data_IF_930118218008
#
_entry.id   IF_930118218008
#
_cell.length_a   1.000
_cell.length_b   1.000
_cell.length_c   1.000
_cell.angle_alpha   90.00
_cell.angle_beta   90.00
_cell.angle_gamma   90.00
#
_symmetry.space_group_name_H-M   'P 1'
#
loop_
_entity.id
_entity.type
_entity.pdbx_description
1 polymer ?
#
# COMPACT_ATOMS: atom_id res chain seq x y z
N UNK A 1 2.53 -75.15 57.86
CA UNK A 1 2.23 -73.77 58.25
C UNK A 1 3.07 -72.72 57.08
N UNK A 2 3.94 -73.21 56.04
CA UNK A 2 4.32 -72.45 54.95
C UNK A 2 3.96 -71.52 53.73
N UNK A 3 2.37 -71.85 53.79
CA UNK A 3 1.62 -71.38 52.98
C UNK A 3 0.98 -70.02 52.83
N UNK A 4 0.57 -69.34 54.29
CA UNK A 4 0.08 -68.44 55.23
C UNK A 4 1.63 -67.11 54.43
N UNK A 5 2.77 -67.23 54.80
CA UNK A 5 3.89 -66.42 54.48
C UNK A 5 4.07 -65.74 53.35
N UNK A 6 4.15 -66.94 51.69
CA UNK A 6 3.93 -66.15 50.89
C UNK A 6 2.40 -65.19 50.53
N UNK A 7 1.30 -65.56 50.58
CA UNK A 7 0.22 -64.66 50.42
C UNK A 7 0.61 -62.88 50.93
N UNK A 8 0.97 -63.23 52.68
CA UNK A 8 1.38 -61.65 52.79
C UNK A 8 2.51 -60.94 52.55
N UNK A 9 3.87 -61.97 51.94
CA UNK A 9 4.60 -61.32 50.70
C UNK A 9 4.03 -60.94 49.50
N UNK A 10 3.28 -61.15 48.71
CA UNK A 10 2.48 -60.86 47.49
C UNK A 10 1.83 -59.60 47.79
N UNK A 11 0.89 -59.71 48.87
CA UNK A 11 -0.03 -58.40 49.32
C UNK A 11 0.84 -56.98 49.51
N UNK A 12 2.15 -57.29 49.86
CA UNK A 12 2.85 -56.14 50.73
C UNK A 12 3.63 -55.87 49.38
N UNK A 13 3.44 -56.03 48.03
CA UNK A 13 4.04 -56.28 47.03
C UNK A 13 3.63 -55.43 46.12
N UNK A 14 2.07 -55.81 46.01
CA UNK A 14 1.25 -55.25 45.29
C UNK A 14 0.86 -53.89 45.83
N UNK A 15 0.85 -53.73 47.32
CA UNK A 15 0.60 -52.41 48.22
C UNK A 15 1.84 -51.43 47.47
N UNK A 16 3.16 -51.79 47.53
CA UNK A 16 4.23 -50.77 47.22
C UNK A 16 3.76 -50.30 46.01
N UNK A 17 3.52 -51.35 44.18
CA UNK A 17 3.29 -50.99 43.42
C UNK A 17 2.32 -50.02 42.85
N UNK A 18 1.82 -50.47 43.80
CA UNK A 18 0.13 -49.20 43.70
C UNK A 18 0.52 -47.56 44.26
N UNK A 19 1.51 -47.94 45.25
CA UNK A 19 1.43 -46.29 45.79
C UNK A 19 3.02 -45.81 44.59
N UNK A 20 3.66 -46.82 44.18
CA UNK A 20 4.64 -45.90 43.35
C UNK A 20 4.15 -45.45 41.79
N UNK A 21 2.85 -46.48 41.55
CA UNK A 21 1.95 -45.95 40.22
C UNK A 21 1.27 -44.74 40.68
N UNK A 22 0.73 -44.74 41.68
CA UNK A 22 0.29 -43.55 42.34
C UNK A 22 0.71 -42.40 42.48
N UNK A 23 2.09 -42.34 42.88
CA UNK A 23 3.51 -41.52 42.95
C UNK A 23 3.63 -40.48 41.47
N UNK A 24 3.48 -41.90 40.58
CA UNK A 24 4.15 -41.77 39.32
C UNK A 24 2.79 -40.79 38.85
N UNK A 25 1.81 -40.92 38.87
CA UNK A 25 0.60 -40.54 38.16
C UNK A 25 0.06 -38.89 38.82
N UNK A 26 0.65 -38.71 40.13
CA UNK A 26 0.31 -37.40 40.72
C UNK A 26 1.44 -36.55 39.72
N UNK A 27 2.97 -37.00 39.75
CA UNK A 27 4.16 -36.50 39.54
C UNK A 27 3.89 -36.46 37.71
N UNK A 28 3.37 -37.08 37.09
CA UNK A 28 3.09 -36.39 35.56
C UNK A 28 1.84 -35.51 35.65
N UNK A 29 0.71 -35.81 36.28
CA UNK A 29 -0.32 -34.92 36.42
C UNK A 29 0.46 -33.28 36.52
N UNK A 30 1.06 -33.27 37.63
CA UNK A 30 1.79 -31.78 38.21
C UNK A 30 2.58 -31.69 36.96
N UNK A 31 3.89 -32.34 36.35
CA UNK A 31 4.37 -31.36 35.36
C UNK A 31 3.82 -31.09 34.09
N UNK A 32 2.72 -31.92 33.92
CA UNK A 32 1.69 -31.62 33.19
C UNK A 32 1.07 -29.95 32.87
N UNK A 33 0.47 -29.97 34.62
CA UNK A 33 0.05 -28.45 34.88
C UNK A 33 1.12 -27.63 34.95
N UNK A 34 2.34 -27.23 35.34
CA UNK A 34 3.54 -26.69 35.20
C UNK A 34 3.77 -26.24 33.80
N UNK A 35 3.84 -27.52 32.56
CA UNK A 35 3.61 -27.47 31.26
C UNK A 35 2.62 -26.45 30.62
N UNK A 36 1.73 -26.78 30.97
CA UNK A 36 0.10 -25.82 30.50
C UNK A 36 0.14 -24.33 31.07
N UNK A 37 0.49 -24.24 32.16
CA UNK A 37 1.29 -22.76 32.77
C UNK A 37 2.28 -21.98 31.73
N UNK A 38 3.18 -23.03 31.83
CA UNK A 38 4.78 -22.24 30.98
C UNK A 38 3.84 -21.89 29.51
N UNK A 39 3.10 -22.62 28.82
CA UNK A 39 2.36 -22.48 27.46
C UNK A 39 1.82 -21.36 27.72
N UNK A 40 0.76 -21.56 28.53
CA UNK A 40 -0.05 -19.48 29.12
C UNK A 40 1.04 -18.38 28.79
N UNK A 41 2.34 -18.38 29.83
CA UNK A 41 3.50 -17.99 29.78
C UNK A 41 3.84 -17.17 28.39
N UNK A 42 4.35 -18.36 27.54
CA UNK A 42 5.18 -18.28 26.53
C UNK A 42 4.06 -17.42 25.52
N UNK A 43 2.70 -17.96 25.28
CA UNK A 43 1.87 -17.04 25.20
C UNK A 43 1.46 -15.76 24.90
N UNK A 44 1.21 -15.57 26.31
CA UNK A 44 1.50 -14.10 26.57
C UNK A 44 2.78 -12.74 26.05
N UNK A 45 4.14 -13.84 25.97
CA UNK A 45 5.16 -13.27 26.04
C UNK A 45 4.94 -13.28 24.32
N UNK A 46 4.61 -13.66 23.59
CA UNK A 46 4.67 -13.98 22.22
C UNK A 46 3.43 -12.72 21.84
N UNK A 47 2.51 -12.61 22.48
CA UNK A 47 1.75 -11.81 21.96
C UNK A 47 1.52 -10.33 22.41
N UNK A 48 2.62 -10.20 23.39
CA UNK A 48 3.22 -8.46 23.90
C UNK A 48 4.10 -8.07 22.87
N UNK A 49 5.01 -9.27 22.31
CA UNK A 49 6.23 -9.08 21.21
C UNK A 49 5.50 -8.81 19.67
N UNK A 50 4.27 -9.49 19.72
CA UNK A 50 3.48 -9.24 18.17
C UNK A 50 2.64 -7.39 18.94
N UNK A 51 1.94 -7.38 19.50
CA UNK A 51 1.49 -5.93 19.70
C UNK A 51 2.60 -4.67 19.59
N UNK A 52 3.82 -5.03 20.44
CA UNK A 52 4.98 -4.08 20.34
C UNK A 52 5.67 -3.65 18.62
N UNK A 53 5.56 -5.01 18.27
CA UNK A 53 6.05 -4.77 16.81
C UNK A 53 5.21 -4.21 15.80
N UNK A 54 3.95 -4.00 16.00
CA UNK A 54 2.47 -3.40 15.49
C UNK A 54 2.87 -1.91 16.00
N UNK A 55 2.77 -1.62 17.51
CA UNK A 55 2.76 -0.22 17.20
C UNK A 55 4.21 0.43 16.85
N UNK A 56 5.44 -0.33 16.73
CA UNK A 56 6.47 0.03 16.14
C UNK A 56 6.72 0.32 14.26
N UNK A 57 5.66 -0.59 13.95
CA UNK A 57 5.14 -0.10 12.43
C UNK A 57 4.00 0.73 12.31
N UNK A 58 3.29 1.05 13.00
CA UNK A 58 2.18 2.49 13.33
C UNK A 58 3.38 3.92 13.09
N UNK A 59 3.94 3.62 14.26
CA UNK A 59 4.95 5.10 14.40
C UNK A 59 5.72 5.31 13.28
N UNK A 60 6.37 4.32 13.33
CA UNK A 60 7.44 4.37 11.70
C UNK A 60 6.50 5.16 10.63
N UNK A 61 5.17 4.50 10.47
CA UNK A 61 4.24 5.12 8.96
C UNK A 61 3.85 6.43 9.35
N UNK A 62 3.85 7.06 10.83
CA UNK A 62 3.45 8.75 11.15
C UNK A 62 4.45 9.20 10.57
N UNK A 63 5.82 8.47 11.43
CA UNK A 63 6.70 9.34 10.69
C UNK A 63 7.21 9.79 10.06
N UNK A 64 7.17 8.83 8.45
CA UNK A 64 7.24 8.83 6.90
C UNK A 64 5.96 9.97 6.58
N UNK A 65 4.82 9.73 7.35
CA UNK A 65 3.82 10.87 6.56
C UNK A 65 4.76 12.16 7.31
N UNK A 66 5.25 12.48 8.48
CA UNK A 66 4.93 13.59 8.87
C UNK A 66 6.49 14.01 8.06
N UNK A 67 7.52 13.68 7.82
CA UNK A 67 8.63 14.08 6.87
C UNK A 67 7.68 14.51 5.98
N UNK A 68 7.47 13.05 4.77
CA UNK A 68 6.41 13.47 3.62
C UNK A 68 5.99 15.11 3.88
N UNK A 69 5.05 15.58 4.59
CA UNK A 69 4.48 16.66 4.80
C UNK A 69 5.19 17.76 5.28
N UNK A 70 6.42 17.39 5.85
CA UNK A 70 7.56 18.55 5.95
C UNK A 70 7.84 19.05 4.65
N UNK A 71 8.31 17.75 3.81
CA UNK A 71 8.85 18.29 2.58
C UNK A 71 8.19 18.86 1.76
N UNK A 72 6.97 18.59 1.53
CA UNK A 72 5.97 19.79 0.69
C UNK A 72 5.55 20.49 1.25
N UNK A 73 5.91 21.14 2.73
CA UNK A 73 5.36 22.63 3.31
C UNK A 73 6.79 22.98 2.66
N UNK A 74 8.10 22.76 2.97
CA UNK A 74 9.25 23.18 2.02
C UNK A 74 9.34 23.61 0.85
N UNK A 75 8.60 22.70 -0.33
CA UNK A 75 8.68 23.35 -1.61
C UNK A 75 7.29 24.05 -1.33
N UNK A 76 6.58 24.08 -1.41
CA UNK A 76 5.18 25.43 -1.22
C UNK A 76 5.75 26.79 -0.53
N UNK A 77 6.55 26.78 0.29
CA UNK A 77 6.95 27.73 0.97
C UNK A 77 8.20 28.42 -0.56
N UNK A 78 9.08 27.89 -0.77
CA UNK A 78 9.54 28.24 -1.97
C UNK A 78 9.23 28.52 -2.84
N UNK A 79 7.68 28.36 -3.72
CA UNK A 79 7.33 28.41 -4.86
C UNK A 79 6.58 29.54 -4.34
N UNK A 80 5.56 29.73 -2.85
CA UNK A 80 5.16 31.48 -2.32
C UNK A 80 6.46 32.28 -2.32
N UNK A 81 7.69 31.75 -2.22
CA UNK A 81 8.66 33.05 -2.61
C UNK A 81 8.57 33.26 -3.83
N UNK A 82 8.38 32.96 -4.60
CA UNK A 82 9.01 32.82 -5.75
C UNK A 82 8.15 33.53 -6.51
N UNK A 83 6.76 32.90 -6.22
CA UNK A 83 5.15 33.66 -6.28
C UNK A 83 5.53 35.39 -6.07
N UNK A 84 6.12 35.53 -4.73
CA UNK A 84 5.56 36.77 -4.45
C UNK A 84 6.93 37.76 -5.00
N UNK A 85 7.74 37.23 -5.27
CA UNK A 85 8.65 37.67 -5.61
C UNK A 85 8.65 38.36 -7.60
N UNK A 86 7.69 37.41 -7.99
CA UNK A 86 7.20 37.83 -9.54
C UNK A 86 6.13 39.04 -8.91
N UNK A 87 4.95 39.50 -7.95
CA UNK A 87 3.96 40.11 -7.84
C UNK A 87 4.75 41.22 -7.90
N UNK A 88 5.53 41.45 -6.38
CA UNK A 88 6.22 42.83 -6.19
C UNK A 88 7.25 42.93 -7.68
N UNK A 89 7.71 42.42 -8.72
CA UNK A 89 8.38 43.05 -9.48
C UNK A 89 7.21 43.81 -11.01
N UNK A 90 6.39 43.10 -10.74
CA UNK A 90 5.33 43.28 -11.49
C UNK A 90 4.56 44.85 -11.04
N UNK A 91 4.13 44.84 -9.63
CA UNK A 91 3.93 45.95 -8.85
C UNK A 91 4.21 46.87 -8.94
N UNK A 92 5.77 47.09 -8.58
CA UNK A 92 6.84 48.27 -8.97
C UNK A 92 7.20 48.59 -10.32
N UNK A 93 7.12 48.06 -11.58
CA UNK A 93 6.79 48.45 -12.70
C UNK A 93 5.89 48.80 -12.96
N UNK A 94 4.73 48.99 -12.39
CA UNK A 94 3.35 49.74 -12.84
C UNK A 94 3.49 51.12 -12.01
N UNK A 95 4.08 51.49 -10.95
CA UNK A 95 3.97 52.58 -10.25
C UNK A 95 4.81 53.33 -10.80
N UNK A 96 6.32 53.06 -11.62
CA UNK A 96 7.39 53.71 -12.05
C UNK A 96 6.80 54.43 -13.46
N UNK A 97 5.87 53.60 -14.02
CA UNK A 97 5.46 54.11 -15.49
C UNK A 97 4.65 55.29 -15.48
N UNK A 98 4.94 56.21 -15.02
CA UNK A 98 4.38 57.20 -15.65
C UNK A 98 3.62 57.70 -16.89
N UNK A 99 2.28 58.08 -16.96
CA UNK A 99 1.74 58.65 -18.23
C UNK A 99 1.11 57.25 -19.22
N UNK A 100 -0.25 56.93 -19.19
CA UNK A 100 -1.30 57.73 -19.79
C UNK A 100 -2.50 56.85 -19.27
N UNK A 101 -2.74 57.62 -18.75
CA UNK A 101 -4.27 57.68 -18.28
C UNK A 101 -5.47 57.62 -19.07
N UNK A 102 -5.73 56.13 -18.97
CA UNK A 102 -7.04 55.52 -19.70
C UNK A 102 -7.61 55.03 -18.77
N UNK A 103 -8.83 55.33 -18.40
CA UNK A 103 -10.12 54.90 -17.73
C UNK A 103 -10.42 53.71 -18.20
N UNK A 104 -10.27 52.52 -17.25
CA UNK A 104 -11.00 51.61 -17.49
C UNK A 104 -12.54 51.92 -17.03
N UNK A 105 -13.45 51.75 -18.02
CA UNK A 105 -15.07 52.52 -18.38
C UNK A 105 -15.44 51.51 -17.94
N UNK A 106 -16.32 50.99 -16.45
CA UNK A 106 -16.65 50.27 -15.97
C UNK A 106 -18.41 49.91 -16.81
N UNK A 107 -18.64 48.76 -17.55
CA UNK A 107 -19.43 48.44 -17.78
C UNK A 107 -19.99 47.28 -17.11
N UNK A 108 -21.06 47.24 -16.45
CA UNK A 108 -21.91 47.02 -15.93
C UNK A 108 -22.78 45.99 -16.88
N UNK A 109 -22.38 44.79 -17.11
CA UNK A 109 -23.46 43.90 -18.01
C UNK A 109 -23.79 42.93 -16.77
N UNK A 110 -25.24 43.13 -16.99
CA UNK A 110 -26.19 42.75 -16.01
C UNK A 110 -26.21 41.13 -16.98
N UNK A 111 -25.47 39.63 -16.29
CA UNK A 111 -25.88 38.78 -16.72
C UNK A 111 -27.33 38.52 -16.35
N UNK A 112 -27.88 38.46 -16.95
CA UNK A 112 -29.81 38.02 -16.80
C UNK A 112 -29.83 36.72 -16.58
N UNK A 113 -30.02 36.06 -15.55
CA UNK A 113 -30.27 34.93 -15.14
C UNK A 113 -30.77 33.49 -15.72
N UNK A 114 -30.28 32.88 -16.58
CA UNK A 114 -30.80 31.77 -17.68
C UNK A 114 -31.21 30.84 -16.99
N UNK A 115 -31.90 30.61 -15.99
CA UNK A 115 -32.71 29.67 -15.35
C UNK A 115 -32.90 28.44 -15.84
N UNK A 116 -33.49 28.31 -17.39
CA UNK A 116 -34.10 27.60 -18.55
C UNK A 116 -33.33 26.31 -18.56
N UNK A 117 -32.77 26.19 -18.84
CA UNK A 117 -31.84 25.46 -19.64
C UNK A 117 -31.52 24.02 -18.55
N UNK A 118 -31.59 24.11 -17.05
CA UNK A 118 -31.15 23.15 -16.11
C UNK A 118 -32.18 21.77 -15.86
N UNK A 119 -33.40 22.61 -16.12
CA UNK A 119 -34.84 21.65 -16.29
C UNK A 119 -35.05 21.10 -17.70
N UNK A 120 -34.51 21.63 -18.76
CA UNK A 120 -34.68 21.03 -19.95
C UNK A 120 -33.60 19.99 -20.13
N UNK A 121 -32.09 19.57 -19.17
CA UNK A 121 -30.92 18.99 -19.06
C UNK A 121 -31.90 17.23 -18.41
N UNK A 122 -32.37 17.91 -17.00
CA UNK A 122 -33.26 16.83 -16.34
C UNK A 122 -34.21 16.25 -16.76
N UNK A 123 -35.26 16.72 -17.55
CA UNK A 123 -35.89 15.89 -18.90
C UNK A 123 -35.35 14.72 -19.76
N UNK A 124 -34.01 15.29 -20.02
CA UNK A 124 -33.18 14.67 -20.79
C UNK A 124 -32.26 13.45 -20.56
N UNK A 125 -32.30 13.69 -19.36
CA UNK A 125 -31.72 12.40 -18.51
C UNK A 125 -32.69 11.58 -17.87
N UNK A 126 -33.80 11.47 -17.57
CA UNK A 126 -34.89 10.87 -17.51
C UNK A 126 -35.33 9.62 -18.53
N UNK A 127 -34.97 9.95 -19.58
CA UNK A 127 -35.85 9.36 -20.50
C UNK A 127 -34.39 8.04 -20.70
N UNK A 128 -33.04 8.16 -20.70
CA UNK A 128 -31.60 7.39 -20.65
C UNK A 128 -31.58 6.24 -19.19
N UNK A 129 -33.07 6.59 -18.77
CA UNK A 129 -33.54 5.36 -17.31
C UNK A 129 -33.00 3.77 -18.57
N UNK A 130 -31.42 3.32 -18.33
CA UNK A 130 -31.31 1.70 -18.67
C UNK A 130 -31.97 0.75 -18.34
N UNK A 131 -33.19 0.65 -18.47
CA UNK A 131 -34.36 -0.28 -17.99
C UNK A 131 -33.58 -1.86 -18.44
N UNK A 132 -32.14 -2.28 -19.08
CA UNK A 132 -32.32 -3.38 -19.42
C UNK A 132 -30.59 -3.52 -19.14
N UNK A 133 -30.62 -3.84 -18.03
CA UNK A 133 -29.25 -4.69 -17.78
C UNK A 133 -28.93 -5.98 -18.49
N UNK A 134 -28.23 -5.91 -19.68
CA UNK A 134 -27.39 -6.73 -20.69
C UNK A 134 -26.21 -6.93 -19.96
N UNK A 135 -25.97 -8.40 -19.71
CA UNK A 135 -25.14 -9.08 -18.80
C UNK A 135 -23.85 -9.22 -20.36
N UNK A 136 -23.21 -7.83 -19.74
CA UNK A 136 -21.46 -7.95 -20.96
C UNK A 136 -20.84 -8.96 -20.01
N UNK A 137 -20.35 -9.92 -20.72
CA UNK A 137 -19.49 -10.83 -20.11
C UNK A 137 -18.09 -10.04 -20.02
N UNK A 138 -17.04 -10.27 -18.42
CA UNK A 138 -15.95 -9.81 -18.65
C UNK A 138 -15.89 -8.32 -18.28
N UNK A 139 -16.07 -7.65 -16.65
CA UNK A 139 -15.91 -6.42 -16.65
C UNK A 139 -14.80 -5.70 -16.80
N UNK A 140 -14.37 -5.28 -17.77
CA UNK A 140 -12.99 -4.07 -17.79
C UNK A 140 -13.80 -3.00 -16.66
N UNK A 141 -12.79 -2.85 -15.48
CA UNK A 141 -12.95 -2.11 -14.49
C UNK A 141 -13.12 -0.54 -15.33
N UNK A 142 -14.06 0.16 -14.63
CA UNK A 142 -13.91 1.50 -14.65
C UNK A 142 -12.95 2.16 -13.98
N UNK A 143 -11.67 2.06 -14.39
CA UNK A 143 -10.45 2.87 -13.77
C UNK A 143 -10.63 3.64 -15.24
N UNK A 144 -10.47 4.91 -14.53
CA UNK A 144 -10.10 5.97 -15.29
C UNK A 144 -8.91 5.69 -16.43
N UNK A 145 -8.59 5.79 -17.62
CA UNK A 145 -8.44 5.61 -18.50
C UNK A 145 -6.77 5.99 -18.52
N UNK A 146 -5.68 5.80 -17.76
CA UNK A 146 -4.66 6.42 -17.77
C UNK A 146 -3.50 5.92 -16.80
N UNK A 147 -1.94 5.97 -16.84
CA UNK A 147 -1.17 5.63 -15.82
C UNK A 147 -1.12 5.77 -14.46
N UNK A 148 -2.05 6.38 -14.15
CA UNK A 148 -2.23 6.52 -12.65
C UNK A 148 -3.53 5.34 -12.28
N UNK A 149 -4.21 4.75 -13.46
CA UNK A 149 -5.52 3.93 -13.15
C UNK A 149 -4.58 2.79 -12.98
N UNK A 150 -3.49 2.27 -13.99
CA UNK A 150 -2.44 1.09 -13.61
C UNK A 150 -1.86 1.09 -12.49
N UNK A 151 -1.26 2.07 -12.02
CA UNK A 151 -0.47 2.04 -11.02
C UNK A 151 -1.26 1.83 -9.26
N UNK A 152 -2.25 2.56 -9.75
CA UNK A 152 -3.51 1.88 -8.24
C UNK A 152 -3.91 0.53 -8.16
N UNK A 153 -4.65 -0.30 -10.11
CA UNK A 153 -4.44 -1.39 -9.88
C UNK A 153 -3.35 -2.47 -9.23
N UNK A 154 -2.15 -2.21 -9.94
CA UNK A 154 -0.99 -3.21 -9.57
C UNK A 154 -0.81 -2.70 -8.09
N UNK A 155 -0.77 -1.73 -7.19
CA UNK A 155 -0.83 -1.45 -6.09
C UNK A 155 -1.85 -2.25 -5.02
N UNK A 156 -3.02 -1.98 -5.60
CA UNK A 156 -4.08 -2.94 -4.73
C UNK A 156 -3.96 -3.94 -4.68
N UNK A 157 -3.51 -5.19 -5.75
CA UNK A 157 -3.31 -6.48 -6.17
C UNK A 157 -2.11 -6.94 -5.07
N UNK A 158 -1.26 -6.09 -4.96
CA UNK A 158 0.53 -6.27 -4.14
C UNK A 158 -0.03 -6.17 -2.67
N UNK A 159 -1.12 -5.42 -2.45
CA UNK A 159 -1.27 -5.33 -1.19
C UNK A 159 -2.61 -6.64 -0.71
N UNK A 160 -3.29 -6.98 -1.83
CA UNK A 160 -4.19 -8.08 -1.69
C UNK A 160 -3.66 -9.20 -1.57
N UNK A 161 -2.37 -9.63 -2.33
CA UNK A 161 -2.01 -11.05 -2.74
C UNK A 161 -0.67 -10.78 -1.57
N UNK A 162 -0.48 -10.07 -1.23
CA UNK A 162 0.75 -9.58 0.51
C UNK A 162 0.34 -10.45 1.66
N UNK A 163 -1.18 -10.47 2.19
CA UNK A 163 -1.87 -10.72 2.82
C UNK A 163 -1.86 -12.34 2.88
N UNK A 164 -2.00 -12.68 1.55
CA UNK A 164 -2.43 -14.23 1.70
C UNK A 164 -1.51 -15.21 1.97
N UNK A 165 -1.74 -16.71 2.39
CA UNK A 165 -1.31 -17.25 2.79
C UNK A 165 -0.81 -18.38 1.46
N UNK A 166 0.50 -19.35 1.77
CA UNK A 166 1.10 -19.65 0.57
C UNK A 166 0.40 -20.91 -0.12
N UNK A 167 -0.48 -21.20 0.77
CA UNK A 167 -1.83 -22.10 0.23
C UNK A 167 -2.79 -21.13 -0.78
N UNK A 168 -3.41 -20.58 -0.29
CA UNK A 168 -4.35 -19.57 -1.38
C UNK A 168 -3.15 -19.03 -2.61
N UNK A 169 -2.25 -18.57 -2.20
CA UNK A 169 -1.31 -18.14 -3.62
C UNK A 169 -1.15 -18.89 -4.82
N UNK A 170 -0.79 -20.55 -4.27
CA UNK A 170 -0.87 -21.56 -4.78
C UNK A 170 -2.35 -21.86 -5.51
N UNK A 171 -3.41 -21.69 -5.07
CA UNK A 171 -4.72 -22.16 -5.38
C UNK A 171 -5.00 -20.75 -6.32
N UNK A 172 -5.04 -19.79 -5.94
CA UNK A 172 -4.97 -18.58 -7.19
C UNK A 172 -3.62 -18.81 -8.60
N UNK A 173 -2.61 -19.42 -8.34
CA UNK A 173 -1.93 -19.67 -9.44
C UNK A 173 -2.46 -21.01 -10.60
N UNK A 174 -3.36 -21.83 -9.56
CA UNK A 174 -3.64 -22.92 -10.48
C UNK A 174 -5.04 -22.33 -11.29
N UNK A 175 -5.69 -21.63 -10.88
CA UNK A 175 -6.74 -20.61 -11.38
C UNK A 175 -6.55 -19.99 -12.34
N UNK A 176 -5.58 -18.82 -12.15
CA UNK A 176 -5.33 -17.98 -13.10
C UNK A 176 -3.92 -18.87 -14.20
N UNK A 177 -3.60 -19.83 -14.19
CA UNK A 177 -2.71 -20.96 -14.91
C UNK A 177 -0.92 -19.58 -14.96
N UNK A 178 -0.81 -20.17 -13.67
CA UNK A 178 0.24 -19.12 -13.87
C UNK A 178 1.45 -20.06 -13.01
N UNK A 179 2.95 -20.32 -13.27
CA UNK A 179 3.61 -21.03 -12.74
C UNK A 179 4.03 -20.47 -11.18
N UNK A 180 3.83 -21.55 -9.87
CA UNK A 180 3.91 -21.36 -8.58
C UNK A 180 5.85 -21.76 -8.92
N UNK A 181 6.96 -20.61 -8.90
CA UNK A 181 8.32 -21.35 -8.62
C UNK A 181 8.70 -20.00 -8.01
N UNK A 182 9.61 -20.44 -6.85
CA UNK A 182 10.50 -19.71 -6.33
C UNK A 182 9.86 -19.08 -4.63
N UNK A 183 9.87 -17.51 -4.23
CA UNK A 183 10.05 -16.78 -3.18
C UNK A 183 8.17 -16.32 -3.08
N UNK A 184 7.64 -16.49 -2.37
CA UNK A 184 6.21 -15.85 -2.17
C UNK A 184 6.37 -15.08 -3.10
N UNK A 185 6.86 -13.69 -3.17
CA UNK A 185 7.43 -12.68 -3.53
C UNK A 185 7.28 -12.67 -5.48
N UNK A 186 7.89 -13.19 -5.81
CA UNK A 186 8.19 -13.89 -7.11
C UNK A 186 6.84 -14.10 -7.38
N UNK A 187 6.04 -15.18 -6.92
CA UNK A 187 4.66 -15.51 -7.32
C UNK A 187 3.74 -14.38 -7.52
N UNK A 188 3.84 -13.49 -6.50
CA UNK A 188 2.93 -12.73 -6.13
C UNK A 188 2.69 -11.61 -7.44
N UNK A 189 4.23 -11.02 -8.14
CA UNK A 189 4.83 -9.76 -9.18
C UNK A 189 4.38 -11.18 -10.20
N UNK A 190 4.20 -12.63 -10.11
CA UNK A 190 3.90 -13.05 -11.28
C UNK A 190 2.28 -12.93 -11.77
N UNK A 191 1.85 -13.03 -10.68
CA UNK A 191 0.32 -12.84 -10.47
C UNK A 191 -0.39 -11.48 -10.37
N UNK A 192 0.34 -10.68 -10.56
CA UNK A 192 -0.19 -9.44 -10.64
C UNK A 192 0.12 -8.75 -11.38
N UNK A 193 1.14 -9.33 -12.89
CA UNK A 193 1.46 -9.13 -13.41
C UNK A 193 0.34 -9.58 -14.77
N UNK A 194 0.19 -10.81 -14.49
CA UNK A 194 -0.67 -11.44 -15.22
C UNK A 194 -2.30 -10.77 -15.66
N UNK A 195 -2.15 -10.47 -14.47
CA UNK A 195 -3.85 -9.53 -13.96
C UNK A 195 -3.94 -8.21 -14.57
N UNK A 196 -2.88 -7.60 -14.18
CA UNK A 196 -2.44 -6.25 -15.19
C UNK A 196 -2.26 -6.58 -16.37
N UNK A 197 -2.05 -7.32 -17.41
CA UNK A 197 -1.92 -7.86 -18.68
C UNK A 197 -3.75 -8.07 -19.36
N UNK A 198 -4.68 -8.59 -18.33
CA UNK A 198 -5.80 -9.21 -18.58
C UNK A 198 -6.50 -8.01 -18.16
N UNK A 199 -6.43 -6.87 -17.52
CA UNK A 199 -6.91 -5.72 -17.46
C UNK A 199 -6.74 -4.60 -18.29
N UNK A 200 -5.22 -4.38 -19.01
CA UNK A 200 -4.81 -3.03 -19.73
C UNK A 200 -3.91 -3.59 -20.87
N UNK A 201 -3.90 -5.34 -21.30
CA UNK A 201 -3.24 -5.43 -22.02
C UNK A 201 -3.98 -5.25 -23.67
N UNK A 202 -4.80 -4.82 -23.78
CA UNK A 202 -5.24 -4.72 -24.92
C UNK A 202 -4.66 -3.12 -25.71
N UNK A 203 -3.95 -2.51 -24.56
CA UNK A 203 -3.23 -1.49 -25.57
C UNK A 203 -1.77 -1.19 -25.18
N UNK A 204 -0.96 -2.28 -25.36
CA UNK A 204 0.52 -1.74 -24.82
C UNK A 204 1.38 -2.34 -26.46
N UNK A 205 0.39 -1.98 -27.42
CA UNK A 205 1.35 -2.65 -28.93
C UNK A 205 1.79 -1.44 -29.46
N UNK A 206 1.06 -0.05 -28.96
CA UNK A 206 1.29 1.10 -30.47
C UNK A 206 1.95 2.24 -29.39
N UNK A 207 2.32 2.34 -28.52
CA UNK A 207 3.33 3.62 -27.16
C UNK A 207 4.28 3.39 -27.19
N UNK A 208 5.55 2.23 -28.26
CA UNK A 208 6.87 2.36 -27.64
C UNK A 208 7.68 3.30 -29.52
N UNK A 209 6.52 4.31 -30.06
CA UNK A 209 7.03 4.84 -30.85
C UNK A 209 6.68 5.71 -31.31
N UNK A 210 7.00 6.87 -30.51
CA UNK A 210 7.39 8.45 -30.96
C UNK A 210 8.69 8.68 -29.71
N UNK A 211 9.59 8.58 -30.97
CA UNK A 211 11.20 9.27 -30.45
C UNK A 211 10.91 10.37 -31.20
N UNK A 212 11.38 11.35 -29.78
CA UNK A 212 11.70 12.73 -30.11
C UNK A 212 13.41 12.35 -29.78
N UNK A 213 13.86 12.13 -30.46
CA UNK A 213 15.65 12.60 -30.72
C UNK A 213 15.62 14.15 -30.69
N UNK A 214 16.01 14.13 -29.38
CA UNK A 214 16.81 15.73 -29.15
C UNK A 214 18.28 15.69 -29.24
N UNK A 215 18.66 15.39 -30.55
CA UNK A 215 19.84 16.36 -30.93
C UNK A 215 20.86 16.24 -30.12
N UNK A 216 22.63 15.22 -29.54
CA UNK A 216 23.41 16.02 -29.01
C UNK A 216 24.43 16.87 -29.90
N UNK A 217 24.02 17.96 -30.30
CA UNK A 217 25.09 19.14 -30.87
C UNK A 217 25.52 19.77 -29.52
N UNK A 218 27.16 18.83 -29.43
CA UNK A 218 28.23 19.60 -29.47
C UNK A 218 28.43 20.94 -29.58
N UNK A 219 29.62 21.37 -28.97
CA UNK A 219 30.18 23.04 -28.75
C UNK A 219 30.07 23.28 -27.55
N UNK A 220 31.12 23.08 -26.24
CA UNK A 220 31.77 24.42 -25.88
C UNK A 220 33.19 23.91 -25.06
N UNK A 221 34.04 23.83 -26.20
CA UNK A 221 35.80 23.56 -25.78
C UNK A 221 36.08 24.65 -24.52
N UNK A 222 37.14 24.40 -24.22
CA UNK A 222 38.53 25.12 -23.67
C UNK A 222 38.04 26.19 -22.65
N UNK A 223 38.37 26.53 -21.68
CA UNK A 223 39.44 27.22 -20.90
C UNK A 223 40.09 26.71 -19.99
N UNK A 224 41.13 26.37 -19.75
CA UNK A 224 42.48 26.72 -19.01
C UNK A 224 42.52 27.64 -17.41
N UNK A 225 43.32 26.38 -16.79
CA UNK A 225 44.34 27.79 -16.03
C UNK A 225 43.39 27.98 -14.79
N UNK A 226 44.43 28.29 -13.32
CA UNK A 226 45.44 27.42 -13.21
C UNK A 226 45.31 27.71 -11.79
N UNK A 227 46.23 27.12 -10.82
CA UNK A 227 46.91 26.90 -9.36
C UNK A 227 45.50 27.39 -8.36
N UNK A 228 46.21 26.84 -7.08
CA UNK A 228 47.59 27.26 -6.47
C UNK A 228 47.37 26.21 -4.98
N UNK A 229 48.46 25.56 -4.92
CA UNK A 229 48.40 24.70 -3.42
C UNK A 229 48.07 24.99 -1.63
N UNK A 230 47.66 24.50 -1.06
CA UNK A 230 48.14 24.43 0.28
C UNK A 230 47.75 23.37 1.72
N UNK A 231 48.96 23.27 1.46
CA UNK A 231 49.89 22.49 2.81
C UNK A 231 48.49 21.10 3.70
#
# INVERSE_FOLDING_TARGET
MKEGFNAVKFEREEKKKKKMERQERLKREEEERQAAEEARQAGIRRAKKKEEKLRKKEENREKMRKEMLMEISLHVGRLDESMQRRYERETKTREMGKQKEVEPSSKEDYAESDDSDVDALSRHTERLVISEKRKRRRRKIPAAPGSVGKLKFVTDNLRQLGNMTVDELKSICLLEDVIYDGKKMQVILAITEKRTLMAYGDLEETTTSVGAEVDPGDDNKDDEKDAESGA
#
